data_IF_072799589491
#
_entry.id   IF_072799589491
#
_cell.length_a   1.000
_cell.length_b   1.000
_cell.length_c   1.000
_cell.angle_alpha   90.00
_cell.angle_beta   90.00
_cell.angle_gamma   90.00
#
_symmetry.space_group_name_H-M   'P 1'
#
loop_
_entity.id
_entity.type
_entity.pdbx_description
1 polymer ?
#
# COMPACT_ATOMS: atom_id res chain seq x y z
N UNK A 1 30.31 -55.35 27.97
CA UNK A 1 30.98 -55.42 29.20
C UNK A 1 31.49 -54.37 29.67
N UNK A 2 31.07 -53.91 31.03
CA UNK A 2 31.09 -53.26 32.34
C UNK A 2 30.87 -51.92 32.29
N UNK A 3 29.95 -51.85 32.69
CA UNK A 3 29.55 -51.08 34.08
C UNK A 3 30.77 -50.33 34.95
N UNK A 4 30.69 -49.78 35.01
CA UNK A 4 31.24 -49.05 36.55
C UNK A 4 30.58 -47.65 37.15
N UNK A 5 29.79 -47.67 38.22
CA UNK A 5 28.63 -47.06 39.69
C UNK A 5 29.60 -46.28 40.07
N UNK A 6 29.27 -45.24 40.88
CA UNK A 6 29.44 -44.95 42.36
C UNK A 6 29.25 -43.48 42.58
N UNK A 7 29.34 -42.32 43.18
CA UNK A 7 28.76 -42.83 44.31
C UNK A 7 28.10 -41.78 45.20
N UNK A 8 26.99 -41.15 45.78
CA UNK A 8 26.77 -40.00 46.37
C UNK A 8 27.20 -40.02 47.55
N UNK A 9 27.77 -38.50 48.36
CA UNK A 9 28.35 -38.09 49.52
C UNK A 9 27.56 -37.00 50.11
N UNK A 10 26.35 -37.04 51.26
CA UNK A 10 25.88 -35.86 51.51
C UNK A 10 26.66 -35.62 52.86
N UNK A 11 26.68 -34.47 52.69
CA UNK A 11 27.08 -33.23 54.28
C UNK A 11 26.50 -32.41 54.46
N UNK A 12 25.60 -32.75 55.61
CA UNK A 12 24.50 -31.96 56.42
C UNK A 12 25.58 -30.82 57.61
N UNK A 13 25.62 -29.86 57.40
CA UNK A 13 25.55 -29.00 58.43
C UNK A 13 25.16 -27.90 58.98
N UNK A 14 24.43 -27.90 59.76
CA UNK A 14 24.23 -26.81 61.04
C UNK A 14 23.56 -25.44 60.70
N UNK A 15 22.37 -25.67 61.57
CA UNK A 15 22.21 -23.90 61.73
C UNK A 15 22.55 -23.03 63.10
N UNK A 16 22.95 -21.76 61.98
CA UNK A 16 22.62 -20.69 63.02
C UNK A 16 21.82 -19.32 62.94
N UNK A 17 20.82 -19.56 63.70
CA UNK A 17 19.68 -18.54 63.51
C UNK A 17 20.52 -17.06 64.07
N UNK A 18 20.09 -16.13 63.35
CA UNK A 18 20.30 -14.53 63.69
C UNK A 18 18.67 -14.07 63.52
N UNK A 19 18.08 -13.86 64.85
CA UNK A 19 16.94 -12.79 64.38
C UNK A 19 17.57 -11.25 63.33
N UNK A 20 17.10 -10.74 62.51
CA UNK A 20 16.87 -9.59 62.17
C UNK A 20 15.55 -8.98 62.22
N UNK A 21 14.61 -8.21 62.82
CA UNK A 21 14.20 -6.85 62.87
C UNK A 21 13.78 -6.99 61.61
N UNK A 22 12.30 -7.07 61.22
CA UNK A 22 11.59 -6.41 59.10
C UNK A 22 11.57 -5.03 59.81
N UNK A 23 12.40 -4.27 59.45
CA UNK A 23 12.10 -2.88 58.94
C UNK A 23 11.25 -2.83 57.84
N UNK A 24 9.96 -2.47 57.58
CA UNK A 24 9.07 -2.67 56.57
C UNK A 24 9.55 -1.13 56.16
N UNK A 25 10.54 -1.70 54.84
CA UNK A 25 10.51 -0.72 53.72
C UNK A 25 9.27 -0.61 53.33
N UNK A 26 8.17 0.55 53.02
CA UNK A 26 7.17 0.50 51.82
C UNK A 26 7.76 0.93 50.61
N UNK A 27 7.71 -0.17 49.56
CA UNK A 27 8.21 -0.02 48.22
C UNK A 27 7.10 1.18 47.75
N UNK A 28 7.50 2.32 47.34
CA UNK A 28 6.92 3.39 46.65
C UNK A 28 6.71 2.59 45.64
N UNK A 29 5.99 1.86 45.35
CA UNK A 29 5.43 2.26 43.82
C UNK A 29 5.35 3.32 42.89
N UNK A 30 6.07 3.32 41.97
CA UNK A 30 6.49 3.83 41.01
C UNK A 30 5.20 3.52 39.80
N UNK A 31 3.67 4.33 40.17
CA UNK A 31 2.94 4.21 39.18
C UNK A 31 3.27 4.46 37.74
N UNK A 32 3.29 3.42 36.96
CA UNK A 32 4.01 3.26 35.21
C UNK A 32 3.35 4.97 34.75
N UNK A 33 3.77 5.42 34.62
CA UNK A 33 2.79 6.81 33.63
C UNK A 33 2.20 6.25 32.61
N UNK A 34 0.53 5.85 32.69
CA UNK A 34 0.17 5.55 31.87
C UNK A 34 1.01 6.15 29.92
N UNK A 35 1.11 5.21 29.32
CA UNK A 35 1.88 5.26 27.95
C UNK A 35 0.57 6.73 27.44
N UNK A 36 1.42 7.44 26.76
CA UNK A 36 0.48 8.24 25.91
C UNK A 36 -0.56 7.91 25.29
N UNK A 37 -1.76 8.29 25.58
CA UNK A 37 -3.07 8.02 25.23
C UNK A 37 -2.43 8.24 23.53
N UNK A 38 -2.10 7.29 22.57
CA UNK A 38 -2.15 7.73 21.20
C UNK A 38 -3.78 7.91 20.35
N UNK A 39 -3.43 9.46 20.46
CA UNK A 39 -5.04 10.01 20.05
C UNK A 39 -5.54 9.10 19.10
N UNK A 40 -6.31 8.42 19.35
CA UNK A 40 -6.91 7.25 18.38
C UNK A 40 -8.01 8.32 16.99
N UNK A 41 -8.28 9.79 17.32
CA UNK A 41 -8.38 10.41 16.25
C UNK A 41 -7.31 10.56 15.38
N UNK A 42 -5.94 11.08 15.75
CA UNK A 42 -5.50 10.72 14.46
C UNK A 42 -5.29 9.71 13.31
N UNK A 43 -5.56 8.79 14.23
CA UNK A 43 -5.40 6.92 13.47
C UNK A 43 -5.88 7.18 12.77
N UNK A 44 -7.35 7.50 12.95
CA UNK A 44 -8.50 7.85 12.32
C UNK A 44 -8.54 8.06 11.07
N UNK A 45 -8.20 9.49 11.36
CA UNK A 45 -7.67 10.83 9.91
C UNK A 45 -7.47 10.09 9.08
N UNK A 46 -5.72 9.58 9.44
CA UNK A 46 -4.96 8.99 9.07
C UNK A 46 -4.99 7.40 8.07
N UNK A 47 -5.74 6.87 8.44
CA UNK A 47 -6.26 5.27 7.90
C UNK A 47 -7.11 5.43 7.45
N UNK A 48 -8.14 6.53 7.01
CA UNK A 48 -9.37 7.50 6.30
C UNK A 48 -8.78 8.40 5.09
N UNK A 49 -7.20 8.24 5.25
CA UNK A 49 -6.58 9.04 4.11
C UNK A 49 -6.92 10.86 3.99
N UNK A 50 -7.20 11.60 5.40
CA UNK A 50 -8.02 12.33 5.16
C UNK A 50 -9.19 12.75 4.53
N UNK A 51 -9.68 11.92 4.94
CA UNK A 51 -11.19 11.49 4.47
C UNK A 51 -11.60 10.74 3.29
N UNK A 52 -11.78 9.60 3.64
CA UNK A 52 -12.16 8.44 2.79
C UNK A 52 -11.90 8.57 1.42
N UNK A 53 -10.66 9.12 1.04
CA UNK A 53 -9.66 8.75 -0.41
C UNK A 53 -9.90 7.28 -0.86
N UNK A 54 -9.76 7.30 -1.93
CA UNK A 54 -9.68 5.91 -3.14
C UNK A 54 -8.98 6.16 -3.91
N UNK A 55 -7.72 5.29 -4.29
CA UNK A 55 -6.93 5.48 -5.03
C UNK A 55 -7.17 4.42 -5.94
N UNK A 56 -6.82 4.64 -7.52
CA UNK A 56 -6.86 3.73 -8.76
C UNK A 56 -5.60 3.74 -9.71
N UNK A 57 -4.97 1.88 -9.48
CA UNK A 57 -3.80 1.59 -10.45
C UNK A 57 -4.50 1.90 -11.64
N UNK A 58 -3.95 3.10 -12.52
CA UNK A 58 -4.67 3.50 -13.68
C UNK A 58 -4.08 2.70 -14.89
N UNK A 59 -3.73 1.58 -14.35
CA UNK A 59 -3.01 1.13 -15.65
C UNK A 59 -3.48 -0.50 -15.64
N UNK A 60 -3.08 -1.53 -16.17
CA UNK A 60 -2.93 -2.99 -16.62
C UNK A 60 -1.60 -3.54 -17.27
N UNK A 61 -0.96 -4.35 -17.05
CA UNK A 61 -0.13 -5.14 -18.33
C UNK A 61 -0.71 -4.73 -19.72
N UNK A 62 0.22 -4.62 -20.88
CA UNK A 62 0.09 -4.52 -21.94
C UNK A 62 -1.58 -3.05 -22.56
N UNK A 63 -1.36 -2.25 -21.46
CA UNK A 63 -2.33 -1.13 -21.78
C UNK A 63 -2.20 -0.62 -23.74
N UNK A 64 -2.94 -0.50 -24.51
CA UNK A 64 -2.51 0.09 -25.56
C UNK A 64 -1.64 1.47 -26.04
N UNK A 65 -0.90 1.15 -27.38
CA UNK A 65 0.10 1.59 -27.48
C UNK A 65 -0.47 3.22 -27.87
N UNK A 66 0.27 4.25 -27.50
CA UNK A 66 0.67 5.35 -28.02
C UNK A 66 -0.53 6.36 -27.63
N UNK A 67 -1.62 6.13 -27.06
CA UNK A 67 -2.96 6.94 -26.97
C UNK A 67 -3.01 6.97 -25.26
N UNK A 68 -2.53 5.72 -24.65
CA UNK A 68 -3.26 6.21 -23.06
C UNK A 68 -3.33 7.47 -21.65
N UNK A 69 -2.61 8.17 -22.49
CA UNK A 69 -2.94 9.33 -21.59
C UNK A 69 -4.08 9.93 -22.41
N UNK A 70 -4.48 9.87 -23.21
CA UNK A 70 -5.78 10.55 -23.75
C UNK A 70 -6.88 9.57 -22.99
N UNK A 71 -6.82 8.42 -23.18
CA UNK A 71 -7.45 7.34 -22.61
C UNK A 71 -7.79 7.39 -21.54
N UNK A 72 -7.12 7.52 -20.60
CA UNK A 72 -7.23 8.09 -18.92
C UNK A 72 -7.78 9.76 -18.99
N UNK A 73 -7.54 10.05 -19.40
CA UNK A 73 -7.87 11.64 -19.71
C UNK A 73 -9.34 11.69 -19.81
N UNK A 74 -9.67 10.91 -20.55
CA UNK A 74 -11.53 11.01 -20.97
C UNK A 74 -12.20 10.45 -19.87
N UNK A 75 -11.48 9.38 -19.00
CA UNK A 75 -12.72 8.99 -17.95
C UNK A 75 -12.41 9.60 -16.63
N UNK A 76 -11.45 10.32 -16.44
CA UNK A 76 -11.69 11.31 -15.02
C UNK A 76 -12.71 11.91 -14.27
N UNK A 77 -13.36 12.64 -15.58
CA UNK A 77 -14.79 12.91 -14.98
C UNK A 77 -15.91 11.97 -14.02
N UNK A 78 -15.91 10.71 -15.25
CA UNK A 78 -16.73 9.95 -14.46
C UNK A 78 -16.03 8.53 -13.43
N UNK A 79 -14.48 9.09 -13.03
CA UNK A 79 -13.90 8.40 -11.89
C UNK A 79 -14.35 9.24 -11.03
N UNK A 80 -13.66 11.23 -10.78
CA UNK A 80 -14.18 11.63 -9.82
C UNK A 80 -15.73 11.60 -9.52
N UNK A 81 -16.69 11.77 -10.47
CA UNK A 81 -17.86 11.39 -10.17
C UNK A 81 -18.15 9.95 -8.99
N UNK A 82 -17.67 8.89 -9.40
CA UNK A 82 -17.16 7.82 -8.76
C UNK A 82 -16.83 7.93 -7.31
N UNK A 83 -16.08 8.88 -7.07
CA UNK A 83 -15.52 9.04 -5.50
C UNK A 83 -13.77 8.48 -5.58
N UNK A 84 -13.16 8.49 -6.73
CA UNK A 84 -11.71 7.96 -7.09
C UNK A 84 -10.76 9.33 -6.84
N UNK A 85 -10.84 9.69 -5.52
CA UNK A 85 -9.54 10.85 -5.25
C UNK A 85 -8.17 10.90 -5.73
N UNK A 86 -7.48 10.06 -6.43
CA UNK A 86 -6.28 9.52 -6.87
C UNK A 86 -5.69 8.61 -7.62
N UNK A 87 -5.24 8.52 -8.70
CA UNK A 87 -4.53 7.50 -9.74
C UNK A 87 -3.06 7.60 -9.80
N UNK A 88 -2.90 6.30 -9.71
CA UNK A 88 -1.37 5.74 -9.73
C UNK A 88 -0.98 5.33 -11.42
N UNK A 89 -0.12 5.96 -12.43
CA UNK A 89 0.31 6.01 -13.49
C UNK A 89 1.28 5.09 -13.56
N UNK A 90 1.41 4.23 -14.74
CA UNK A 90 2.74 3.36 -15.02
C UNK A 90 4.15 4.10 -15.02
N UNK A 91 5.42 3.74 -14.99
CA UNK A 91 6.33 4.33 -15.48
C UNK A 91 6.35 5.43 -16.39
N UNK A 92 6.06 6.80 -16.67
CA UNK A 92 6.04 7.87 -17.71
C UNK A 92 7.01 7.65 -18.63
N UNK A 93 8.62 7.24 -18.28
CA UNK A 93 9.33 8.16 -18.97
C UNK A 93 9.85 6.88 -20.03
N UNK A 94 10.94 7.43 -20.94
CA UNK A 94 11.66 7.00 -22.02
C UNK A 94 12.45 5.73 -21.02
N UNK A 95 11.95 3.97 -22.13
CA UNK A 95 12.47 3.00 -21.48
C UNK A 95 12.95 2.30 -22.61
N UNK A 96 14.18 1.46 -22.27
CA UNK A 96 14.68 0.33 -23.59
C UNK A 96 13.98 0.41 -24.58
N UNK A 97 12.34 -0.74 -24.25
CA UNK A 97 11.70 -1.00 -25.18
C UNK A 97 10.83 0.19 -25.73
N UNK A 98 11.29 1.16 -26.09
CA UNK A 98 10.94 2.94 -26.41
C UNK A 98 9.17 2.65 -26.27
N UNK A 99 8.44 2.90 -27.44
CA UNK A 99 6.86 2.53 -27.98
C UNK A 99 6.26 1.85 -27.57
N UNK A 100 6.84 0.68 -26.97
CA UNK A 100 6.44 -0.71 -26.60
C UNK A 100 6.64 -1.33 -25.01
N UNK A 101 7.24 -0.49 -24.51
CA UNK A 101 7.63 -0.82 -23.30
C UNK A 101 6.55 -0.07 -22.27
N UNK A 102 6.20 -0.99 -20.95
CA UNK A 102 5.50 -0.95 -19.98
C UNK A 102 6.54 0.44 -19.17
N UNK A 103 7.49 0.33 -19.20
CA UNK A 103 8.68 1.43 -18.90
C UNK A 103 9.36 0.64 -17.23
N UNK A 104 9.07 -0.37 -16.91
CA UNK A 104 9.84 -0.70 -16.33
C UNK A 104 11.23 -1.52 -16.39
N UNK A 105 11.72 -0.77 -17.75
CA UNK A 105 13.03 -0.88 -18.12
C UNK A 105 13.75 0.54 -18.61
N UNK A 106 13.92 1.40 -17.23
CA UNK A 106 14.24 2.76 -17.71
C UNK A 106 14.91 3.14 -18.24
N UNK A 107 15.57 4.18 -19.39
CA UNK A 107 16.17 4.54 -19.71
C UNK A 107 16.81 6.05 -19.95
N UNK A 108 15.91 6.77 -19.77
CA UNK A 108 16.07 8.37 -19.74
C UNK A 108 14.43 8.58 -18.73
N UNK A 109 15.07 9.54 -17.70
CA UNK A 109 14.24 9.50 -16.64
C UNK A 109 13.41 10.88 -16.47
N UNK A 110 13.92 11.75 -17.52
CA UNK A 110 13.61 12.95 -18.02
C UNK A 110 13.23 12.96 -19.80
N UNK A 111 12.12 12.29 -20.12
CA UNK A 111 12.14 12.52 -21.50
C UNK A 111 10.60 11.42 -21.21
N UNK A 112 9.56 12.75 -21.25
CA UNK A 112 8.58 11.86 -20.83
C UNK A 112 7.92 11.25 -22.76
N UNK A 113 8.44 11.00 -23.55
CA UNK A 113 8.08 10.92 -24.89
C UNK A 113 8.12 12.24 -26.22
N UNK A 114 9.32 13.10 -25.70
CA UNK A 114 9.40 14.24 -26.59
C UNK A 114 10.94 13.59 -27.24
N UNK A 115 11.67 13.21 -26.54
CA UNK A 115 12.90 13.13 -27.13
C UNK A 115 12.67 11.23 -28.57
N UNK A 116 12.95 11.41 -29.90
CA UNK A 116 13.37 10.20 -30.87
C UNK A 116 14.70 9.63 -30.49
N UNK A 117 14.35 8.53 -29.16
CA UNK A 117 15.46 7.56 -28.94
C UNK A 117 14.81 6.84 -28.52
N UNK A 118 15.58 5.28 -28.59
CA UNK A 118 15.12 3.76 -28.40
C UNK A 118 14.22 3.54 -29.40
N UNK A 119 14.16 4.03 -30.17
CA UNK A 119 13.27 3.37 -31.36
C UNK A 119 11.98 4.05 -31.84
N UNK A 120 11.73 5.23 -30.74
CA UNK A 120 10.13 6.00 -30.76
C UNK A 120 10.37 7.26 -30.10
N UNK A 121 9.41 8.22 -30.94
CA UNK A 121 9.77 9.58 -30.30
C UNK A 121 8.86 9.52 -29.12
N UNK A 122 7.62 9.34 -28.96
CA UNK A 122 6.52 8.71 -27.77
C UNK A 122 6.70 7.36 -26.75
N UNK A 123 6.41 7.53 -25.88
CA UNK A 123 6.46 6.00 -25.00
C UNK A 123 5.25 5.31 -25.10
N UNK A 124 4.79 4.54 -24.85
CA UNK A 124 3.81 3.65 -25.11
C UNK A 124 2.85 4.57 -24.68
N UNK A 125 2.97 5.02 -23.48
CA UNK A 125 1.16 5.62 -22.92
C UNK A 125 1.02 7.06 -23.73
N UNK A 126 1.85 7.39 -24.43
CA UNK A 126 2.07 8.89 -25.05
C UNK A 126 2.99 9.97 -25.39
N UNK A 127 2.96 11.14 -25.49
CA UNK A 127 3.80 12.28 -25.14
C UNK A 127 3.71 12.85 -24.07
N UNK A 128 4.13 13.71 -23.75
CA UNK A 128 4.88 15.23 -22.96
C UNK A 128 3.42 15.64 -23.21
N UNK A 129 2.88 16.16 -23.86
CA UNK A 129 1.41 17.02 -24.40
C UNK A 129 0.85 16.09 -23.93
N UNK A 130 -0.10 14.75 -24.25
CA UNK A 130 -1.15 14.25 -23.58
C UNK A 130 -1.26 13.92 -22.21
N UNK A 131 0.19 13.59 -21.60
CA UNK A 131 0.37 13.10 -19.92
C UNK A 131 0.11 14.61 -19.51
N UNK A 132 0.88 16.14 -19.91
CA UNK A 132 0.85 17.25 -18.90
C UNK A 132 -0.92 17.65 -19.11
N UNK A 133 -1.93 17.12 -20.68
CA UNK A 133 -2.94 17.25 -20.74
C UNK A 133 -3.76 16.94 -19.31
N UNK A 134 -3.52 15.06 -19.28
CA UNK A 134 -4.18 14.76 -18.48
C UNK A 134 -3.86 14.73 -17.11
N UNK A 135 -2.88 15.69 -16.78
CA UNK A 135 -2.51 15.88 -15.39
C UNK A 135 -3.47 16.94 -15.22
N UNK A 136 -3.39 17.76 -16.38
CA UNK A 136 -4.34 18.98 -15.77
C UNK A 136 -5.74 18.82 -15.63
N UNK A 137 -6.02 17.93 -16.51
CA UNK A 137 -7.92 17.25 -16.19
C UNK A 137 -7.57 16.70 -14.55
N UNK A 138 -6.99 15.92 -14.56
CA UNK A 138 -7.12 15.51 -12.85
C UNK A 138 -7.40 16.52 -11.83
N UNK A 139 -5.98 17.29 -11.69
CA UNK A 139 -6.44 18.34 -11.32
C UNK A 139 -7.45 19.43 -11.26
N UNK A 140 -8.11 19.87 -12.60
CA UNK A 140 -9.02 20.36 -12.15
C UNK A 140 -10.48 19.43 -12.06
N UNK A 141 -10.35 18.53 -11.53
CA UNK A 141 -11.68 17.50 -11.09
C UNK A 141 -10.91 16.97 -9.36
N UNK A 142 -9.84 17.27 -8.91
CA UNK A 142 -9.59 17.21 -7.81
C UNK A 142 -9.08 15.44 -7.65
N UNK A 143 -8.56 15.41 -8.38
CA UNK A 143 -7.56 14.18 -8.67
C UNK A 143 -6.24 14.26 -8.71
N UNK A 144 -5.57 13.21 -7.53
CA UNK A 144 -4.05 13.65 -7.79
C UNK A 144 -3.47 12.46 -8.61
N UNK A 145 -1.98 12.52 -8.58
CA UNK A 145 -1.51 11.84 -10.15
C UNK A 145 -0.12 11.19 -9.29
N UNK A 146 -0.24 10.31 -9.01
CA UNK A 146 1.19 9.84 -8.66
C UNK A 146 2.08 8.82 -10.13
N UNK A 147 3.13 8.83 -9.48
CA UNK A 147 4.21 9.08 -10.21
C UNK A 147 4.93 7.22 -10.19
N UNK A 148 4.99 6.57 -11.11
CA UNK A 148 5.70 5.25 -10.69
C UNK A 148 7.23 5.21 -10.92
N UNK A 149 8.04 5.20 -10.12
CA UNK A 149 9.45 5.52 -9.67
C UNK A 149 10.15 4.02 -9.63
N UNK A 150 10.87 3.53 -11.01
CA UNK A 150 11.72 2.38 -10.84
C UNK A 150 12.91 3.16 -10.84
N UNK A 151 13.48 3.08 -9.50
CA UNK A 151 14.98 3.52 -8.86
C UNK A 151 16.02 2.35 -8.54
N UNK A 152 15.53 1.02 -8.82
CA UNK A 152 16.77 0.11 -8.78
C UNK A 152 17.34 0.07 -9.83
N UNK A 153 17.03 0.28 -10.86
CA UNK A 153 17.68 -0.60 -11.85
C UNK A 153 17.46 0.28 -13.11
N UNK A 154 18.68 0.04 -14.24
CA UNK A 154 17.79 0.80 -15.37
C UNK A 154 18.35 -0.26 -16.68
N UNK A 155 18.29 0.31 -18.02
CA UNK A 155 17.98 -0.60 -19.05
C UNK A 155 18.42 0.21 -20.12
N UNK A 156 19.42 -0.66 -21.48
CA UNK A 156 19.14 0.25 -22.78
C UNK A 156 20.70 1.32 -22.63
N UNK A 157 21.86 1.00 -21.87
CA UNK A 157 22.95 1.83 -21.79
C UNK A 157 23.62 0.99 -23.16
N UNK A 158 24.35 1.57 -23.62
CA UNK A 158 25.56 1.40 -24.50
C UNK A 158 26.93 0.25 -23.84
N UNK A 159 27.75 -0.45 -24.47
CA UNK A 159 28.49 -1.46 -23.91
C UNK A 159 29.77 -0.21 -23.73
N UNK A 160 30.32 -0.33 -22.54
CA UNK A 160 31.80 0.28 -22.17
C UNK A 160 32.47 -0.82 -21.16
N UNK A 161 34.01 -0.86 -21.33
CA UNK A 161 34.63 -1.38 -20.30
C UNK A 161 34.59 -1.08 -18.55
N UNK A 162 34.35 -2.11 -18.20
CA UNK A 162 34.33 -2.09 -16.63
C UNK A 162 35.26 -2.63 -15.78
N UNK A 163 35.76 -1.58 -15.36
CA UNK A 163 37.27 -2.53 -14.31
C UNK A 163 36.84 -3.00 -13.27
N UNK A 164 35.61 -3.01 -12.96
CA UNK A 164 35.44 -3.65 -11.40
C UNK A 164 34.75 -5.05 -11.51
N UNK A 165 34.21 -5.14 -13.15
CA UNK A 165 33.63 -6.60 -13.55
C UNK A 165 35.17 -7.44 -14.30
N UNK A 166 35.60 -6.85 -14.89
CA UNK A 166 37.01 -6.89 -15.74
C UNK A 166 36.49 -7.03 -17.07
N UNK A 167 35.25 -7.07 -17.15
CA UNK A 167 34.35 -7.16 -18.58
C UNK A 167 33.72 -5.89 -19.28
N UNK A 168 33.10 -6.16 -20.30
CA UNK A 168 32.14 -5.18 -21.06
C UNK A 168 31.10 -5.33 -20.11
N UNK A 169 30.54 -3.86 -19.54
CA UNK A 169 28.96 -4.15 -19.55
C UNK A 169 27.99 -2.71 -20.68
N UNK A 170 26.91 -3.13 -19.87
CA UNK A 170 25.95 -2.35 -21.07
C UNK A 170 25.46 -0.98 -19.71
N UNK A 171 26.44 -0.04 -19.32
CA UNK A 171 26.54 0.35 -18.22
C UNK A 171 26.63 2.15 -18.79
N UNK A 172 26.59 2.53 -19.89
CA UNK A 172 27.01 3.96 -20.71
C UNK A 172 25.76 4.33 -20.95
N UNK A 173 24.98 5.03 -20.45
CA UNK A 173 23.81 6.00 -20.68
C UNK A 173 24.30 7.42 -21.35
N UNK A 174 23.47 8.10 -22.84
CA UNK A 174 23.65 9.45 -22.85
C UNK A 174 22.28 9.43 -23.62
N UNK A 175 21.60 9.80 -22.60
CA UNK A 175 20.40 10.46 -22.74
C UNK A 175 19.98 11.50 -23.51
N UNK A 176 19.06 11.63 -24.45
CA UNK A 176 18.35 12.98 -25.79
C UNK A 176 18.56 13.95 -24.72
N UNK A 177 18.12 13.66 -23.51
CA UNK A 177 17.01 14.85 -22.30
C UNK A 177 18.60 15.91 -22.22
N UNK A 178 19.87 15.10 -22.22
CA UNK A 178 20.95 15.68 -21.98
C UNK A 178 21.00 15.22 -20.13
N UNK A 179 20.24 14.96 -19.55
CA UNK A 179 20.44 14.53 -17.78
C UNK A 179 20.47 13.47 -17.83
N UNK A 180 21.07 13.10 -16.23
CA UNK A 180 21.52 12.21 -15.74
C UNK A 180 22.95 10.81 -16.45
N UNK A 181 23.62 11.36 -17.48
CA UNK A 181 24.42 10.64 -18.08
C UNK A 181 24.95 9.74 -16.85
N UNK A 182 25.35 8.36 -17.08
CA UNK A 182 25.67 7.59 -15.99
C UNK A 182 26.69 6.58 -17.11
N UNK A 183 27.86 5.93 -16.14
CA UNK A 183 28.73 5.19 -16.68
C UNK A 183 28.87 3.82 -16.04
N UNK A 184 29.76 3.16 -16.07
CA UNK A 184 29.73 1.90 -14.93
C UNK A 184 30.14 2.25 -13.40
N UNK A 185 30.26 3.39 -13.11
CA UNK A 185 30.89 3.66 -11.78
C UNK A 185 29.94 4.28 -11.07
N UNK A 186 28.13 4.57 -12.06
CA UNK A 186 27.14 4.74 -11.14
C UNK A 186 26.56 3.50 -10.67
N UNK A 187 26.96 2.35 -10.94
CA UNK A 187 25.89 1.06 -10.84
C UNK A 187 26.81 0.04 -10.15
N UNK A 188 26.88 -1.09 -9.39
CA UNK A 188 27.15 -2.30 -8.49
C UNK A 188 27.80 -3.11 -9.95
N UNK A 189 28.76 -3.98 -9.46
CA UNK A 189 29.90 -3.15 -8.52
C UNK A 189 30.72 -1.65 -8.77
N UNK A 190 30.61 -1.36 -8.15
CA UNK A 190 32.02 0.12 -7.77
C UNK A 190 33.15 0.37 -6.40
N UNK A 191 33.85 1.33 -7.01
CA UNK A 191 34.82 2.05 -6.05
C UNK A 191 34.02 1.98 -4.25
N UNK A 192 32.89 2.11 -4.69
CA UNK A 192 31.63 2.20 -2.81
C UNK A 192 31.25 0.91 -2.47
N UNK A 193 30.66 0.17 -3.17
CA UNK A 193 30.27 -1.23 -3.25
C UNK A 193 30.26 -2.02 -4.24
N UNK A 194 30.32 -3.71 -3.92
CA UNK A 194 30.21 -4.79 -4.74
C UNK A 194 28.71 -4.86 -5.03
N UNK A 195 27.55 -4.39 -3.88
CA UNK A 195 26.17 -4.72 -3.98
C UNK A 195 25.59 -3.30 -3.03
N UNK A 196 24.44 -3.62 -3.45
CA UNK A 196 22.96 -3.36 -2.08
C UNK A 196 22.03 -4.57 -2.02
N UNK A 197 20.93 -4.21 -1.37
CA UNK A 197 20.24 -4.98 -1.30
C UNK A 197 19.35 -5.93 -2.11
N UNK A 198 19.71 -5.66 -3.36
CA UNK A 198 19.45 -6.93 -4.70
C UNK A 198 19.19 -6.33 -5.96
N UNK A 199 19.78 -6.71 -6.92
CA UNK A 199 19.88 -6.44 -8.50
C UNK A 199 18.43 -7.02 -9.19
N UNK A 200 17.89 -6.38 -10.05
CA UNK A 200 16.73 -7.08 -10.38
C UNK A 200 16.71 -7.50 -12.16
N UNK A 201 16.95 -9.25 -11.74
CA UNK A 201 16.29 -9.68 -13.38
C UNK A 201 17.51 -9.48 -13.87
N UNK A 202 19.43 -9.32 -13.80
CA UNK A 202 20.54 -8.89 -14.35
C UNK A 202 19.92 -7.64 -15.05
N UNK A 203 19.59 -6.62 -15.15
CA UNK A 203 19.85 -5.22 -15.05
C UNK A 203 20.74 -4.38 -14.43
N UNK A 204 21.52 -3.50 -15.03
CA UNK A 204 22.62 -2.49 -14.22
C UNK A 204 21.92 -2.18 -13.06
N UNK A 205 22.21 -2.22 -12.00
CA UNK A 205 21.75 -1.92 -10.57
C UNK A 205 22.61 -0.71 -10.23
N UNK A 206 21.21 0.17 -9.86
CA UNK A 206 21.92 1.83 -9.64
C UNK A 206 22.77 1.68 -7.85
N UNK A 207 23.58 2.11 -8.38
CA UNK A 207 24.48 2.44 -6.86
C UNK A 207 24.39 3.91 -5.81
N UNK A 208 22.64 4.22 -5.06
CA UNK A 208 22.77 5.32 -4.27
C UNK A 208 23.36 5.95 -3.93
N UNK A 209 24.48 5.48 -3.38
CA UNK A 209 25.77 5.89 -2.76
C UNK A 209 26.57 6.75 -3.67
N UNK A 210 26.61 6.60 -4.97
CA UNK A 210 26.97 7.31 -5.82
C UNK A 210 26.68 8.60 -6.01
N UNK A 211 26.89 9.92 -5.63
CA UNK A 211 27.07 11.22 -6.19
C UNK A 211 26.59 11.65 -6.55
N UNK A 212 26.89 10.77 -8.31
CA UNK A 212 26.34 11.04 -9.56
C UNK A 212 24.74 10.87 -9.39
N UNK A 213 24.51 9.88 -8.92
CA UNK A 213 23.27 8.83 -8.76
C UNK A 213 22.42 9.73 -7.55
N UNK A 214 22.90 10.07 -6.68
CA UNK A 214 22.28 10.54 -5.87
C UNK A 214 21.65 11.93 -5.97
N UNK A 215 22.76 12.98 -6.35
CA UNK A 215 22.34 14.11 -6.78
C UNK A 215 21.12 14.39 -7.97
N UNK A 216 21.48 13.30 -9.47
CA UNK A 216 20.20 13.35 -10.17
C UNK A 216 19.01 12.57 -9.55
N UNK A 217 18.95 11.84 -8.21
CA UNK A 217 17.63 11.48 -7.92
C UNK A 217 17.13 12.31 -7.08
N UNK A 218 17.46 12.57 -6.11
CA UNK A 218 17.53 13.82 -4.96
C UNK A 218 17.87 14.44 -4.29
N UNK A 219 19.10 15.09 -4.33
CA UNK A 219 19.94 16.19 -3.19
C UNK A 219 20.03 17.15 -4.17
N UNK A 220 20.07 17.19 -5.68
CA UNK A 220 20.47 18.15 -6.49
C UNK A 220 19.30 19.55 -6.31
N UNK A 221 19.22 20.79 -6.75
CA UNK A 221 18.49 21.43 -7.53
C UNK A 221 17.36 21.20 -8.76
N UNK A 222 18.49 20.65 -9.30
CA UNK A 222 17.82 19.60 -10.53
C UNK A 222 17.44 18.34 -10.55
N UNK A 223 17.13 17.76 -8.92
CA UNK A 223 16.73 16.33 -9.16
C UNK A 223 15.59 16.09 -9.96
N UNK A 224 15.29 14.43 -9.84
CA UNK A 224 14.19 13.84 -10.47
C UNK A 224 12.77 13.94 -9.56
N UNK A 225 13.21 14.37 -8.43
CA UNK A 225 12.34 14.51 -7.23
C UNK A 225 11.74 15.44 -7.55
N UNK A 226 12.49 16.64 -7.50
CA UNK A 226 11.75 18.17 -7.58
C UNK A 226 11.14 18.50 -9.10
N UNK A 227 11.79 18.02 -10.05
CA UNK A 227 11.38 18.05 -11.71
C UNK A 227 10.11 17.63 -11.65
N UNK A 228 10.12 16.47 -11.25
CA UNK A 228 8.35 15.33 -10.87
C UNK A 228 7.44 16.57 -10.41
N UNK A 229 7.86 16.60 -9.18
CA UNK A 229 6.99 17.25 -8.36
C UNK A 229 6.48 18.92 -8.75
N UNK A 230 7.45 19.67 -9.51
CA UNK A 230 7.27 20.77 -9.56
C UNK A 230 7.59 21.35 -10.91
N UNK A 231 7.93 20.74 -12.19
CA UNK A 231 7.71 20.27 -13.59
C UNK A 231 6.42 20.05 -14.09
N UNK A 232 6.56 18.83 -13.98
CA UNK A 232 5.35 17.47 -14.51
C UNK A 232 4.17 17.96 -13.37
N UNK A 233 4.17 18.25 -12.49
CA UNK A 233 3.49 18.26 -11.32
C UNK A 233 2.51 16.88 -10.84
N UNK A 234 3.78 16.11 -10.06
CA UNK A 234 2.83 14.73 -9.92
C UNK A 234 2.64 15.41 -8.08
N UNK A 235 1.87 14.78 -7.88
CA UNK A 235 0.93 14.71 -6.48
C UNK A 235 1.94 13.82 -5.46
N UNK A 236 2.28 12.72 -6.18
CA UNK A 236 3.07 11.75 -5.02
C UNK A 236 3.74 10.67 -6.20
N UNK A 237 4.33 9.45 -5.08
CA UNK A 237 5.21 8.41 -6.30
C UNK A 237 4.70 7.14 -5.50
N UNK A 238 4.32 6.19 -5.96
CA UNK A 238 4.46 4.82 -5.80
C UNK A 238 6.41 4.30 -6.69
N UNK A 239 6.85 3.73 -5.58
CA UNK A 239 8.08 3.28 -5.45
C UNK A 239 8.26 1.97 -6.24
N UNK A 240 9.07 1.18 -6.85
CA UNK A 240 8.52 0.08 -7.86
C UNK A 240 10.28 -0.88 -6.90
N UNK A 241 10.12 -2.01 -6.53
CA UNK A 241 10.99 -2.78 -6.36
C UNK A 241 11.74 -2.30 -4.52
N UNK A 242 11.05 -2.40 -3.93
CA UNK A 242 11.98 -1.30 -2.95
C UNK A 242 12.67 -2.35 -2.07
N UNK A 243 12.82 -3.31 -2.22
CA UNK A 243 13.80 -4.64 -2.17
C UNK A 243 14.79 -4.68 -2.38
N UNK A 244 15.15 -3.77 -3.51
CA UNK A 244 16.20 -3.74 -4.42
C UNK A 244 17.30 -2.46 -3.83
N UNK A 245 16.98 -1.67 -2.82
CA UNK A 245 17.47 -0.84 -2.63
C UNK A 245 17.20 0.00 -1.44
N UNK A 246 18.37 0.29 -0.28
CA UNK A 246 18.14 0.97 1.08
C UNK A 246 17.01 2.02 1.16
N UNK A 247 15.95 1.80 1.68
CA UNK A 247 14.67 2.69 2.40
C UNK A 247 14.94 4.02 2.34
N UNK A 248 16.31 4.32 2.68
CA UNK A 248 16.48 5.96 3.09
C UNK A 248 16.38 6.44 1.56
N UNK A 249 16.74 6.10 0.46
CA UNK A 249 16.43 6.61 -0.89
C UNK A 249 15.11 7.05 -0.72
N UNK A 250 14.18 6.36 -0.85
CA UNK A 250 12.96 6.75 -0.29
C UNK A 250 12.58 7.75 0.20
N UNK A 251 12.81 7.86 1.28
CA UNK A 251 13.21 9.17 2.72
C UNK A 251 13.66 10.24 1.65
N UNK A 252 14.98 10.08 1.50
CA UNK A 252 15.28 11.27 1.11
C UNK A 252 14.65 11.63 -0.18
N UNK A 253 14.20 10.95 -1.32
CA UNK A 253 13.42 11.39 -2.37
C UNK A 253 12.14 12.16 -2.34
N UNK A 254 11.54 11.52 -1.04
CA UNK A 254 10.16 12.27 -0.86
C UNK A 254 10.44 13.44 0.38
N UNK A 255 11.22 13.65 0.57
CA UNK A 255 12.10 14.95 1.27
C UNK A 255 12.41 15.80 0.54
N UNK A 256 13.15 15.55 -0.36
CA UNK A 256 13.54 16.44 -1.60
C UNK A 256 12.44 16.93 -2.30
N UNK A 257 11.83 16.46 -2.35
CA UNK A 257 10.00 16.74 -2.83
C UNK A 257 8.99 17.28 -2.18
N UNK A 258 9.70 18.02 -0.90
CA UNK A 258 8.59 18.71 0.24
C UNK A 258 7.92 17.84 1.10
N UNK A 259 8.86 16.63 1.10
CA UNK A 259 8.09 15.74 2.57
C UNK A 259 7.37 15.35 2.64
N UNK A 260 6.54 14.43 3.29
CA UNK A 260 5.49 13.93 2.92
C UNK A 260 3.72 14.90 3.63
N UNK A 261 4.00 15.48 3.93
CA UNK A 261 2.93 16.72 3.91
C UNK A 261 2.96 17.39 2.07
N UNK A 262 3.63 17.36 1.76
CA UNK A 262 3.23 17.78 0.20
C UNK A 262 3.28 16.88 -0.76
N UNK A 263 4.25 15.76 -0.45
CA UNK A 263 3.86 14.79 -1.53
C UNK A 263 3.45 12.98 -0.72
N UNK A 264 2.24 12.72 -1.66
CA UNK A 264 1.65 11.01 -0.88
C UNK A 264 3.37 10.35 -1.59
N UNK A 265 3.37 8.89 -0.74
CA UNK A 265 4.77 8.17 -0.93
C UNK A 265 4.22 6.73 -0.43
N UNK A 266 4.11 5.73 -1.75
CA UNK A 266 4.01 4.28 -1.10
C UNK A 266 5.06 3.13 -2.06
N UNK A 267 5.65 2.47 -1.04
CA UNK A 267 6.57 1.53 -1.46
C UNK A 267 6.01 -0.07 -1.86
N UNK A 268 6.63 -0.56 -2.86
CA UNK A 268 6.16 -1.53 -3.15
C UNK A 268 7.39 -2.75 -2.80
N UNK A 269 6.68 -2.70 -1.38
CA UNK A 269 7.54 -3.51 -0.41
C UNK A 269 7.03 -5.28 -0.63
N UNK A 270 7.24 -6.11 -1.41
CA UNK A 270 6.69 -7.37 -1.57
C UNK A 270 6.85 -8.41 -0.36
N UNK A 271 6.47 -8.58 0.79
CA UNK A 271 6.44 -9.24 1.75
C UNK A 271 4.98 -9.71 2.31
N UNK A 272 4.53 -10.82 2.67
CA UNK A 272 3.44 -11.21 3.11
C UNK A 272 3.00 -11.18 4.95
N UNK A 273 4.51 -10.76 4.97
CA UNK A 273 5.09 -10.81 6.67
C UNK A 273 4.77 -9.36 7.16
N UNK A 274 3.47 -8.66 7.90
CA UNK A 274 3.35 -7.49 8.20
C UNK A 274 4.37 -6.62 9.47
N UNK A 275 5.13 -7.06 9.74
CA UNK A 275 6.66 -6.79 10.48
C UNK A 275 7.24 -6.71 9.98
N UNK A 276 7.77 -7.41 8.92
CA UNK A 276 8.72 -6.53 7.59
C UNK A 276 8.03 -5.59 7.24
N UNK A 277 6.77 -5.66 6.65
CA UNK A 277 6.36 -4.52 5.99
C UNK A 277 6.02 -3.26 7.04
N UNK A 278 6.10 -3.07 8.00
CA UNK A 278 6.13 -2.24 9.70
C UNK A 278 7.36 -1.22 9.22
N UNK A 279 8.38 -2.43 9.57
CA UNK A 279 9.89 -2.44 9.64
C UNK A 279 10.36 -1.62 8.83
N UNK A 280 9.86 -1.78 7.14
CA UNK A 280 10.41 -0.99 6.27
C UNK A 280 9.60 0.38 6.15
N UNK A 281 8.40 0.33 6.62
CA UNK A 281 7.99 1.93 7.01
C UNK A 281 8.77 2.70 7.82
N UNK A 282 9.15 2.20 9.09
CA UNK A 282 10.15 2.48 9.84
C UNK A 282 11.32 3.34 9.21
N UNK A 283 11.89 2.12 8.62
CA UNK A 283 13.25 2.47 7.77
C UNK A 283 13.22 4.02 7.08
N UNK A 284 11.68 3.86 6.35
CA UNK A 284 11.47 5.36 5.65
C UNK A 284 11.72 6.68 6.40
N UNK A 285 11.67 6.53 8.26
CA UNK A 285 11.14 7.64 9.46
C UNK A 285 9.55 8.07 8.84
N UNK A 286 8.67 6.89 8.09
CA UNK A 286 7.36 7.04 8.33
C UNK A 286 7.13 8.15 6.64
N UNK A 287 7.71 8.75 6.30
CA UNK A 287 7.90 9.17 5.10
C UNK A 287 6.96 8.68 4.13
N UNK A 288 7.04 6.88 3.51
CA UNK A 288 6.25 6.36 2.69
C UNK A 288 5.21 5.67 3.49
N UNK A 289 4.27 5.37 2.99
CA UNK A 289 3.59 3.78 3.37
C UNK A 289 3.99 2.97 2.43
N UNK A 290 3.27 1.88 3.10
CA UNK A 290 3.67 0.41 1.93
C UNK A 290 2.38 -0.01 1.46
N UNK A 291 2.42 -0.92 0.04
CA UNK A 291 1.28 -1.80 -0.19
C UNK A 291 1.11 -2.75 0.65
N UNK A 292 0.27 -3.24 1.05
CA UNK A 292 -0.44 -4.54 2.30
C UNK A 292 -0.09 -5.56 1.85
N UNK A 293 0.87 -6.07 1.19
CA UNK A 293 1.03 -7.94 0.90
C UNK A 293 0.17 -8.49 1.40
N UNK A 294 0.22 -8.55 3.58
CA UNK A 294 -0.21 -9.07 4.29
C UNK A 294 -1.71 -9.06 4.02
N UNK A 295 -1.99 -7.83 3.78
CA UNK A 295 -3.51 -7.85 3.66
C UNK A 295 -3.80 -8.59 2.52
N UNK A 296 -3.75 -8.45 1.14
CA UNK A 296 -3.86 -8.85 0.18
C UNK A 296 -3.67 -10.61 0.59
N UNK A 297 -2.55 -10.81 0.83
CA UNK A 297 -2.49 -12.90 1.04
C UNK A 297 -3.57 -13.53 1.94
N UNK A 298 -3.66 -12.64 3.06
CA UNK A 298 -4.83 -12.66 4.01
C UNK A 298 -6.51 -12.52 3.37
N UNK A 299 -6.46 -12.07 3.03
CA UNK A 299 -7.22 -12.04 1.83
C UNK A 299 -7.88 -13.08 0.89
N UNK A 300 -6.61 -13.39 0.27
CA UNK A 300 -6.72 -14.45 -0.44
C UNK A 300 -7.34 -15.85 -0.10
N UNK A 301 -6.43 -16.14 1.04
CA UNK A 301 -6.55 -17.05 1.96
C UNK A 301 -7.96 -17.21 2.67
N UNK A 302 -8.72 -16.33 3.19
CA UNK A 302 -9.97 -16.15 3.44
C UNK A 302 -10.65 -16.55 2.39
N UNK A 303 -10.94 -15.77 1.24
CA UNK A 303 -12.37 -15.29 0.19
C UNK A 303 -12.06 -16.44 -0.55
N UNK A 304 -10.94 -17.32 -1.08
CA UNK A 304 -10.42 -18.24 -2.07
C UNK A 304 -10.18 -19.19 -1.66
N UNK A 305 -9.31 -19.30 -0.50
CA UNK A 305 -8.83 -20.66 0.40
C UNK A 305 -10.15 -21.13 1.32
N UNK A 306 -11.59 -20.51 1.08
CA UNK A 306 -13.25 -20.87 2.00
C UNK A 306 -12.32 -20.57 3.56
N UNK A 307 -11.61 -19.87 4.30
CA UNK A 307 -11.28 -19.87 5.70
C UNK A 307 -11.51 -18.05 6.14
N UNK A 308 -12.60 -17.44 6.57
CA UNK A 308 -12.69 -16.48 6.64
C UNK A 308 -12.12 -16.16 8.13
N UNK A 309 -11.32 -17.10 8.96
CA UNK A 309 -10.18 -16.80 9.97
C UNK A 309 -9.28 -16.37 9.71
N UNK A 310 -8.49 -16.01 8.59
CA UNK A 310 -7.59 -15.39 7.92
C UNK A 310 -7.39 -13.85 7.71
N UNK A 311 -8.86 -13.42 7.63
CA UNK A 311 -9.44 -11.80 8.33
C UNK A 311 -8.49 -11.75 9.18
N UNK A 312 -8.43 -12.57 10.66
CA UNK A 312 -7.39 -11.88 11.55
C UNK A 312 -6.04 -12.02 11.62
N UNK A 313 -5.61 -12.54 10.34
CA UNK A 313 -4.50 -12.64 10.42
C UNK A 313 -3.53 -11.43 10.23
N UNK A 314 -2.23 -11.13 10.75
CA UNK A 314 -1.45 -9.80 11.02
C UNK A 314 -1.52 -9.20 9.48
N UNK A 315 -1.54 -7.98 9.65
CA UNK A 315 -1.70 -7.13 8.41
C UNK A 315 -1.38 -5.90 8.73
N UNK A 316 -0.83 -5.21 7.69
CA UNK A 316 0.01 -3.87 8.54
C UNK A 316 -1.26 -2.79 8.41
N UNK A 317 -2.27 -2.65 7.77
CA UNK A 317 -3.28 -2.18 8.32
C UNK A 317 -3.86 -1.98 9.63
N UNK A 318 -3.58 -3.36 10.53
CA UNK A 318 -3.78 -3.58 11.74
C UNK A 318 -3.03 -3.13 12.41
N UNK A 319 -1.69 -2.47 12.21
CA UNK A 319 -0.79 -2.61 12.76
C UNK A 319 -0.70 -0.86 12.66
N UNK A 320 -0.44 -0.59 11.52
CA UNK A 320 -0.55 1.26 10.95
C UNK A 320 -0.87 1.56 9.73
N UNK A 321 -2.41 1.39 10.13
CA UNK A 321 -3.57 2.08 9.00
C UNK A 321 -3.19 3.05 7.99
N UNK A 322 -2.68 4.02 8.73
CA UNK A 322 -2.22 5.22 8.66
C UNK A 322 -0.98 5.09 7.53
N UNK A 323 -0.08 4.29 7.43
CA UNK A 323 0.46 3.63 6.14
C UNK A 323 0.64 2.39 5.43
N UNK A 324 -0.44 1.78 5.52
CA UNK A 324 -0.89 0.78 4.70
C UNK A 324 -2.20 1.12 3.86
N UNK A 325 -1.42 0.64 2.42
CA UNK A 325 -2.31 1.41 1.05
C UNK A 325 -2.51 -0.87 0.28
N UNK A 326 -4.16 -0.57 0.81
CA UNK A 326 -4.59 -2.11 0.65
C UNK A 326 -4.88 -2.20 -1.02
N UNK A 327 -4.77 -3.35 -1.23
CA UNK A 327 -5.71 -3.63 -2.20
C UNK A 327 -5.87 -4.97 -2.82
N UNK A 328 -6.50 -5.45 -3.27
CA UNK A 328 -7.18 -7.01 -4.06
C UNK A 328 -6.81 -7.39 -5.47
N UNK A 329 -6.08 -7.27 -6.29
CA UNK A 329 -5.22 -6.88 -7.69
C UNK A 329 -4.60 -6.17 -8.06
N UNK A 330 -3.09 -5.89 -8.64
CA UNK A 330 -2.47 -5.45 -9.19
C UNK A 330 -2.07 -5.54 -10.85
N UNK A 331 -1.03 -5.09 -11.37
CA UNK A 331 -0.67 -5.87 -12.72
C UNK A 331 0.49 -7.06 -12.95
N UNK A 332 0.77 -7.38 -11.67
CA UNK A 332 1.53 -8.36 -11.10
C UNK A 332 0.67 -9.80 -10.31
N UNK A 333 -0.34 -9.36 -9.69
CA UNK A 333 -0.96 -9.96 -8.96
C UNK A 333 -2.42 -10.21 -9.27
N UNK A 334 -2.76 -10.18 -10.44
CA UNK A 334 -4.43 -10.25 -10.88
C UNK A 334 -4.74 -12.26 -10.84
N UNK A 335 -4.68 -12.13 -9.69
CA UNK A 335 -5.02 -13.94 -9.32
C UNK A 335 -6.19 -14.08 -8.23
N UNK A 336 -6.85 -13.34 -8.04
CA UNK A 336 -7.85 -13.09 -6.87
C UNK A 336 -9.42 -14.01 -7.24
N UNK A 337 -10.24 -14.34 -7.10
CA UNK A 337 -11.40 -14.84 -7.76
C UNK A 337 -12.39 -14.11 -7.43
N UNK A 338 -11.89 -14.05 -5.81
CA UNK A 338 -13.73 -13.43 -5.17
C UNK A 338 -13.18 -11.87 -4.95
N UNK A 339 -13.36 -10.85 -5.83
CA UNK A 339 -12.99 -9.56 -5.56
C UNK A 339 -14.22 -9.02 -5.52
N UNK A 340 -14.94 -9.06 -5.28
CA UNK A 340 -16.19 -8.51 -4.42
C UNK A 340 -15.82 -8.65 -3.33
N UNK A 341 -15.99 -9.74 -2.49
CA UNK A 341 -16.12 -9.60 -1.02
C UNK A 341 -14.47 -8.92 -0.98
N UNK A 342 -12.92 -9.24 -1.44
CA UNK A 342 -12.37 -8.84 -1.13
C UNK A 342 -12.53 -6.93 -1.09
N UNK A 343 -12.90 -6.67 -2.68
CA UNK A 343 -13.17 -5.04 -2.38
C UNK A 343 -13.73 -4.59 -1.23
N UNK A 344 -15.03 -5.93 -0.90
CA UNK A 344 -16.06 -4.63 0.89
C UNK A 344 -14.86 -5.04 1.34
N UNK A 345 -13.79 -5.80 1.66
CA UNK A 345 -13.08 -5.92 2.85
C UNK A 345 -12.51 -4.58 3.18
N UNK A 346 -11.33 -3.89 1.80
CA UNK A 346 -10.70 -2.74 2.03
C UNK A 346 -11.44 -1.71 1.56
N UNK A 347 -12.84 -2.17 1.38
CA UNK A 347 -13.82 -0.62 1.26
C UNK A 347 -14.16 -0.24 2.50
N UNK A 348 -14.36 -1.54 3.52
CA UNK A 348 -15.48 -0.74 4.88
C UNK A 348 -13.94 -1.01 6.42
N UNK A 349 -12.53 -1.63 6.16
CA UNK A 349 -11.90 -1.43 6.70
C UNK A 349 -10.84 -0.08 7.02
N UNK A 350 -9.70 -0.16 8.06
CA UNK A 350 -9.09 1.19 7.97
C UNK A 350 -7.86 0.73 6.28
N UNK A 351 -7.14 1.70 6.32
CA UNK A 351 -6.08 1.78 5.23
C UNK A 351 -6.93 2.52 4.39
N UNK A 352 -5.82 2.47 2.78
CA UNK A 352 -6.01 3.30 1.86
C UNK A 352 -6.05 2.68 0.63
N UNK A 353 -7.47 2.31 0.36
CA UNK A 353 -7.92 1.72 -0.61
C UNK A 353 -7.25 1.66 -2.15
N UNK A 354 -6.78 0.82 -2.97
CA UNK A 354 -6.04 0.97 -4.29
C UNK A 354 -7.30 0.13 -5.01
N UNK A 355 -7.56 0.55 -5.81
CA UNK A 355 -8.72 -0.36 -6.98
C UNK A 355 -7.83 -0.07 -8.12
N UNK A 356 -7.69 -1.45 -8.60
CA UNK A 356 -7.20 -1.90 -10.02
C UNK A 356 -7.89 -1.41 -11.60
N UNK A 357 -7.41 -1.24 -12.65
CA UNK A 357 -8.28 -0.23 -13.03
C UNK A 357 -8.67 -1.55 -14.41
N UNK A 358 -7.99 -2.88 -14.31
CA UNK A 358 -9.01 -3.90 -15.02
C UNK A 358 -10.00 -4.30 -14.14
N UNK A 359 -10.06 -4.57 -12.90
CA UNK A 359 -11.32 -4.92 -12.26
C UNK A 359 -12.22 -4.29 -12.47
N UNK A 360 -12.18 -2.25 -12.25
CA UNK A 360 -13.23 -1.64 -12.17
C UNK A 360 -13.43 -1.19 -13.89
N UNK A 361 -12.68 -1.27 -14.66
CA UNK A 361 -13.07 -0.67 -16.26
C UNK A 361 -13.86 -2.00 -16.76
N UNK A 362 -13.48 -2.79 -17.08
CA UNK A 362 -13.41 -4.49 -17.44
C UNK A 362 -13.78 -5.24 -17.18
N UNK A 363 -13.57 -5.93 -15.39
CA UNK A 363 -14.25 -6.86 -15.49
C UNK A 363 -15.19 -7.12 -14.04
N UNK A 364 -15.69 -5.94 -13.73
CA UNK A 364 -16.43 -6.14 -12.10
C UNK A 364 -17.87 -4.76 -12.74
N UNK A 365 -19.24 -5.13 -11.91
CA UNK A 365 -19.65 -4.18 -12.30
C UNK A 365 -19.68 -3.13 -11.55
N UNK A 366 -19.50 -1.86 -12.51
CA UNK A 366 -19.41 -0.53 -12.03
C UNK A 366 -20.22 0.17 -10.89
N UNK A 367 -21.32 -0.10 -10.69
CA UNK A 367 -23.05 0.22 -10.15
C UNK A 367 -22.30 -0.31 -8.33
N UNK A 368 -21.89 -1.73 -8.68
CA UNK A 368 -21.56 -2.25 -7.22
C UNK A 368 -20.26 -1.82 -6.85
N UNK A 369 -19.21 -1.63 -7.69
CA UNK A 369 -17.95 -1.06 -7.39
C UNK A 369 -18.26 0.67 -6.66
N UNK A 370 -18.97 1.32 -7.05
CA UNK A 370 -19.28 2.43 -6.97
C UNK A 370 -20.02 2.90 -6.03
N UNK A 371 -20.70 1.74 -5.55
CA UNK A 371 -21.87 1.66 -4.63
C UNK A 371 -20.48 1.46 -2.80
N UNK A 372 -19.61 0.50 -3.36
CA UNK A 372 -18.68 0.22 -2.30
C UNK A 372 -18.03 1.29 -1.98
N UNK A 373 -17.47 2.02 -3.20
CA UNK A 373 -16.89 3.58 -3.06
C UNK A 373 -17.74 4.82 -2.29
N UNK A 374 -18.79 4.89 -2.48
CA UNK A 374 -19.78 5.11 -1.48
C UNK A 374 -19.70 4.66 -0.11
N UNK A 375 -19.87 3.69 0.08
CA UNK A 375 -19.97 2.84 1.96
C UNK A 375 -18.87 3.58 2.29
N UNK A 376 -16.99 3.31 1.75
CA UNK A 376 -16.36 3.60 2.03
C UNK A 376 -15.88 5.18 2.62
N UNK A 377 -16.63 5.72 1.83
CA UNK A 377 -16.26 7.37 1.82
C UNK A 377 -17.73 8.21 2.85
N UNK A 378 -18.98 7.55 3.11
CA UNK A 378 -19.97 7.62 3.91
C UNK A 378 -19.97 7.01 5.12
N UNK A 379 -19.78 6.15 5.49
CA UNK A 379 -20.04 4.66 6.34
C UNK A 379 -18.84 4.33 6.91
N UNK A 380 -17.33 3.98 6.52
CA UNK A 380 -16.75 3.44 6.77
C UNK A 380 -15.53 4.27 7.72
N UNK A 381 -15.96 4.63 8.74
CA UNK A 381 -15.27 5.79 10.18
C UNK A 381 -15.01 4.86 11.20
N UNK A 382 -14.01 5.32 12.01
CA UNK A 382 -13.70 4.83 13.15
C UNK A 382 -12.83 3.49 13.12
N UNK A 383 -12.73 3.06 14.10
CA UNK A 383 -11.64 1.53 14.78
C UNK A 383 -12.52 0.56 14.18
N UNK A 384 -12.02 -0.34 14.18
CA UNK A 384 -12.51 -1.79 13.63
C UNK A 384 -12.49 -2.83 15.03
N UNK A 385 -13.91 -3.04 14.82
CA UNK A 385 -14.30 -4.08 16.46
C UNK A 385 -14.55 -5.46 15.59
N UNK A 386 -14.36 -6.68 15.88
CA UNK A 386 -14.44 -7.78 15.49
C UNK A 386 -15.71 -8.47 16.42
N UNK A 387 -16.75 -8.68 15.71
CA UNK A 387 -18.20 -8.94 16.24
C UNK A 387 -18.00 -10.39 16.13
N UNK A 388 -17.41 -11.35 15.29
CA UNK A 388 -18.02 -13.22 14.82
C UNK A 388 -16.49 -13.37 14.17
N UNK A 389 -16.31 -14.35 14.35
CA UNK A 389 -15.11 -15.01 13.72
C UNK A 389 -14.94 -16.83 13.82
N UNK A 390 -15.92 -17.20 12.42
CA UNK A 390 -15.46 -18.99 11.94
C UNK A 390 -14.66 -18.56 10.67
N UNK A 391 -14.30 -20.15 10.34
CA UNK A 391 -13.93 -20.33 9.16
C UNK A 391 -15.02 -20.06 7.78
N UNK A 392 -16.20 -20.20 8.25
CA UNK A 392 -17.44 -19.69 6.76
C UNK A 392 -18.08 -18.49 7.64
N UNK A 393 -18.18 -17.78 8.46
CA UNK A 393 -18.71 -16.63 8.86
C UNK A 393 -17.45 -15.50 9.70
N UNK A 394 -17.77 -14.16 8.91
CA UNK A 394 -17.09 -13.24 9.71
C UNK A 394 -17.45 -11.84 9.67
N UNK A 395 -17.61 -11.01 11.12
CA UNK A 395 -18.44 -9.93 11.04
C UNK A 395 -17.35 -8.74 12.26
N UNK A 396 -17.35 -7.83 11.29
CA UNK A 396 -16.35 -6.57 11.65
C UNK A 396 -17.93 -5.38 11.84
N UNK A 397 -17.31 -4.60 12.93
CA UNK A 397 -17.92 -3.50 12.79
C UNK A 397 -16.69 -1.72 12.76
N UNK A 398 -17.04 -1.09 12.16
CA UNK A 398 -16.11 0.23 12.45
C UNK A 398 -17.77 1.08 12.86
N UNK A 399 -16.46 1.50 14.27
CA UNK A 399 -17.30 2.46 15.09
C UNK A 399 -17.90 3.63 15.02
N UNK A 400 -17.96 4.01 13.70
CA UNK A 400 -18.07 5.51 13.80
C UNK A 400 -16.96 6.32 14.00
N UNK A 401 -17.19 7.59 12.98
CA UNK A 401 -16.40 8.73 13.75
C UNK A 401 -16.62 10.07 13.03
N UNK A 402 -16.72 10.77 13.85
CA UNK A 402 -17.50 12.46 13.85
C UNK A 402 -19.25 12.07 13.08
N UNK A 403 -19.22 12.83 11.65
CA UNK A 403 -20.09 12.52 11.17
C UNK A 403 -20.23 11.03 10.45
N UNK A 404 -19.36 10.56 10.27
CA UNK A 404 -19.74 9.43 9.74
C UNK A 404 -20.08 7.88 10.60
N UNK A 405 -20.90 7.48 10.20
CA UNK A 405 -21.92 6.84 11.76
C UNK A 405 -21.07 5.26 11.85
N UNK A 406 -20.45 5.09 10.97
CA UNK A 406 -19.72 3.52 11.04
C UNK A 406 -20.38 2.42 10.37
N UNK A 407 -20.61 1.23 10.26
CA UNK A 407 -21.01 0.00 9.43
C UNK A 407 -20.90 -1.32 10.23
N UNK A 408 -21.60 -2.14 9.74
CA UNK A 408 -21.13 -3.47 9.84
C UNK A 408 -20.84 -4.43 8.98
N UNK A 409 -19.80 -5.00 8.47
CA UNK A 409 -20.04 -6.02 7.41
C UNK A 409 -20.02 -7.56 7.93
N UNK A 410 -20.60 -7.95 7.01
CA UNK A 410 -21.41 -9.42 7.67
C UNK A 410 -20.27 -10.17 6.08
N UNK A 411 -19.47 -10.58 6.42
CA UNK A 411 -18.69 -11.89 4.87
C UNK A 411 -19.28 -13.01 5.23
N UNK A 412 -20.13 -13.87 4.47
CA UNK A 412 -20.86 -15.23 4.28
C UNK A 412 -20.47 -16.18 3.98
N UNK A 413 -19.60 -17.37 4.12
CA UNK A 413 -18.72 -18.59 3.22
C UNK A 413 -19.72 -19.56 2.81
N UNK A 414 -20.91 -19.35 3.38
CA UNK A 414 -21.78 -20.81 3.65
C UNK A 414 -22.70 -20.91 2.26
N UNK A 415 -23.08 -21.89 2.03
CA UNK A 415 -24.32 -22.06 0.62
C UNK A 415 -25.71 -21.89 1.06
N UNK A 416 -25.84 -21.37 2.24
CA UNK A 416 -27.27 -20.29 2.64
C UNK A 416 -26.93 -19.15 3.11
N UNK A 417 -28.17 -18.54 3.20
CA UNK A 417 -28.30 -16.87 3.67
C UNK A 417 -27.97 -17.44 5.89
N UNK A 418 -27.18 -16.53 5.68
CA UNK A 418 -26.93 -17.08 7.34
C UNK A 418 -27.30 -15.20 8.08
N UNK A 419 -27.89 -15.42 9.25
CA UNK A 419 -28.63 -14.39 10.63
C UNK A 419 -27.32 -14.78 11.83
N UNK A 420 -26.99 -13.25 12.04
CA UNK A 420 -25.99 -13.34 13.59
C UNK A 420 -27.09 -12.31 14.52
N UNK A 421 -27.00 -12.22 15.40
CA UNK A 421 -27.03 -11.21 16.06
C UNK A 421 -25.77 -10.71 16.76
N UNK A 422 -25.97 -9.49 17.02
CA UNK A 422 -24.56 -8.64 16.51
C UNK A 422 -25.00 -7.54 18.02
N UNK A 423 -24.39 -6.75 18.05
CA UNK A 423 -23.72 -5.56 18.94
C UNK A 423 -23.64 -4.59 18.05
N UNK A 424 -24.75 -3.27 18.09
CA UNK A 424 -24.39 -1.98 17.12
C UNK A 424 -23.85 -1.22 18.49
N UNK A 425 -23.73 0.00 17.54
CA UNK A 425 -23.30 1.69 18.26
C UNK A 425 -24.71 2.54 18.22
N UNK A 426 -26.23 1.72 17.70
CA UNK A 426 -27.15 2.80 17.39
C UNK A 426 -28.71 1.90 17.97
N UNK A 427 -28.21 1.91 19.37
CA UNK A 427 -29.28 1.64 20.09
C UNK A 427 -30.29 2.58 19.74
N UNK A 428 -31.77 2.14 19.43
CA UNK A 428 -33.19 2.91 19.34
C UNK A 428 -33.20 3.19 17.73
N UNK A 429 -32.48 3.32 17.06
CA UNK A 429 -32.04 3.60 16.19
C UNK A 429 -32.78 2.22 14.88
N UNK A 430 -33.30 2.83 13.30
CA UNK A 430 -33.07 2.08 12.67
C UNK A 430 -31.94 1.74 11.56
N UNK A 431 -31.89 0.96 11.14
CA UNK A 431 -30.59 0.20 10.57
C UNK A 431 -31.17 -0.41 8.91
N UNK A 432 -30.17 0.10 8.01
CA UNK A 432 -30.76 -0.78 6.74
C UNK A 432 -29.75 -1.27 6.21
N UNK A 433 -29.73 -2.23 5.00
CA UNK A 433 -28.55 -2.73 4.23
C UNK A 433 -28.29 -1.88 3.36
N UNK A 434 -26.77 -1.60 2.62
CA UNK A 434 -26.81 -0.83 1.63
C UNK A 434 -25.59 -1.23 0.49
N UNK A 435 -25.55 -2.64 0.28
CA UNK A 435 -25.46 -3.72 -1.27
C UNK A 435 -25.94 -3.49 -1.91
N UNK A 436 -27.62 -3.70 -1.40
CA UNK A 436 -28.74 -3.60 -2.27
C UNK A 436 -29.51 -5.22 -2.65
N UNK A 437 -28.80 -5.94 -1.46
CA UNK A 437 -29.02 -7.32 -1.83
C UNK A 437 -29.99 -7.76 -1.13
N UNK A 438 -30.43 -7.00 -0.12
CA UNK A 438 -32.05 -6.68 0.69
C UNK A 438 -32.42 -5.44 0.71
N UNK A 439 -33.99 -4.98 0.57
CA UNK A 439 -34.66 -3.91 1.08
C UNK A 439 -34.80 -3.86 2.89
N UNK A 440 -33.96 -4.87 3.94
CA UNK A 440 -34.25 -5.05 5.14
C UNK A 440 -33.65 -3.74 5.94
N UNK A 441 -34.73 -3.66 6.99
CA UNK A 441 -34.92 -2.58 7.44
C UNK A 441 -34.88 -3.28 9.20
N UNK A 442 -34.13 -3.01 9.87
CA UNK A 442 -33.69 -3.37 11.50
C UNK A 442 -34.10 -2.20 12.13
N UNK A 443 -34.69 -2.48 13.60
CA UNK A 443 -34.61 -1.51 14.75
C UNK A 443 -33.96 -2.07 15.76
N UNK A 444 -32.30 -1.75 15.74
CA UNK A 444 -31.55 -1.87 16.96
C UNK A 444 -32.32 -1.83 18.20
N UNK A 445 -32.10 -3.03 19.17
CA UNK A 445 -32.92 -3.17 20.20
C UNK A 445 -32.10 -1.78 21.37
N UNK A 446 -32.79 -1.56 22.63
CA UNK A 446 -32.37 -1.08 23.52
C UNK A 446 -31.04 -1.56 24.38
N UNK A 447 -30.63 -1.88 23.65
CA UNK A 447 -29.41 -2.79 24.51
C UNK A 447 -28.03 -2.65 23.32
N UNK A 448 -28.39 -2.84 22.28
CA UNK A 448 -27.46 -2.29 20.95
C UNK A 448 -27.90 -3.44 19.81
N UNK A 449 -28.50 -4.62 20.74
CA UNK A 449 -28.53 -5.56 19.57
C UNK A 449 -29.19 -5.36 18.49
N UNK A 450 -29.22 -6.18 17.55
CA UNK A 450 -29.74 -6.34 16.05
C UNK A 450 -29.76 -7.49 15.81
N UNK A 451 -30.40 -7.98 14.56
CA UNK A 451 -30.05 -9.36 13.88
C UNK A 451 -30.32 -8.26 12.36
N UNK A 452 -28.60 -9.07 12.21
CA UNK A 452 -28.44 -8.92 10.76
C UNK A 452 -27.85 -10.14 9.34
N UNK A 453 -27.93 -10.32 8.46
CA UNK A 453 -27.97 -11.45 7.18
C UNK A 453 -26.87 -11.42 6.52
N UNK A 454 -26.66 -11.71 5.86
CA UNK A 454 -25.72 -12.04 4.51
C UNK A 454 -25.89 -13.21 3.83
N UNK A 455 -26.18 -12.77 2.26
CA UNK A 455 -25.97 -13.97 1.33
C UNK A 455 -25.26 -14.82 1.11
N UNK A 456 -25.41 -16.37 0.43
CA UNK A 456 -24.22 -17.42 0.61
C UNK A 456 -23.34 -16.78 0.07
N UNK A 457 -22.15 -17.01 -0.04
CA UNK A 457 -20.67 -16.92 -0.42
C UNK A 457 -20.58 -15.39 -1.10
N UNK A 458 -21.10 -14.39 0.10
CA UNK A 458 -20.90 -12.99 0.00
C UNK A 458 -21.14 -12.23 0.97
N UNK A 459 -21.33 -11.08 0.42
CA UNK A 459 -21.47 -10.06 2.04
C UNK A 459 -22.63 -9.36 2.01
N UNK A 460 -23.23 -9.15 3.04
CA UNK A 460 -24.05 -7.65 3.36
C UNK A 460 -23.01 -6.56 4.16
N UNK A 461 -23.39 -4.65 4.23
CA UNK A 461 -22.94 -4.06 4.75
C UNK A 461 -23.55 -3.06 5.32
N UNK A 462 -24.24 -2.78 6.70
CA UNK A 462 -24.98 -2.34 7.67
C UNK A 462 -24.85 -1.09 7.99
N UNK A 463 -25.70 0.05 8.43
CA UNK A 463 -25.33 1.09 9.11
C UNK A 463 -27.09 2.02 9.11
N UNK A 464 -26.99 3.10 9.80
CA UNK A 464 -28.29 3.58 9.81
C UNK A 464 -28.68 3.99 9.13
N UNK A 465 -30.26 4.44 8.89
CA UNK A 465 -30.92 4.70 7.94
C UNK A 465 -31.01 6.65 7.47
N UNK A 466 -31.28 7.26 6.63
CA UNK A 466 -31.29 8.32 6.44
C UNK A 466 -30.15 9.40 5.68
N UNK A 467 -28.94 8.17 5.10
CA UNK A 467 -28.27 9.07 4.68
C UNK A 467 -28.12 8.84 3.28
#
# INVERSE_FOLDING_TARGET
MNKKTSSLSVRTALFMGVLFTLSSCKKNEIAALPAPAVNQQTKVDAATGSGSDVMMQAFYWDVPQGSWWNTLNDKIPAWKAAGIAAIWLPPATKAQGGGTSMGYDPYDYFDFGTYNQMGSKITRFGDSTSLSKLITTAHNNNIKVYADMVLNHCSGGNSEANPYTGTSTYTKYTPLSGKFNRTYSDFHPNDIEAADEGAFAGFPDLCHKKANVSNWIYNASYSMSKFYKNNIHFDGFRFDYVKGYGAWVVKNFVNSAGGPAAVFAVGEEWDGNAANLQQWVDATEQTSSAFDFACFYAMHSAFDGNDLTHLNDDMLLKRNAAKAVTFVSNHDTDITYNKYSSYAYIMTHEGYPCIFYKDYENLLDKNRMNNLIWIHKNLAGGTTTNLYSAPDQYIDRRNGYNTIPGLIVYFNGTDNWQQQWVSSNWANQKIKEYTGISNWVQTVAADGRVLIQAPPHAYSIWSVTGL
#
